data_IF_169220582016
#
_entry.id   IF_169220582016
#
_cell.length_a   1.000
_cell.length_b   1.000
_cell.length_c   1.000
_cell.angle_alpha   90.00
_cell.angle_beta   90.00
_cell.angle_gamma   90.00
#
_symmetry.space_group_name_H-M   'P 1'
#
loop_
_entity.id
_entity.type
_entity.pdbx_description
1 polymer ?
#
# COMPACT_ATOMS: atom_id res chain seq x y z
N UNK A 1 13.70 -49.53 38.28
CA UNK A 1 12.09 -50.40 38.89
C UNK A 1 11.17 -49.77 38.81
N UNK A 2 10.31 -49.66 38.63
CA UNK A 2 8.84 -49.24 38.88
C UNK A 2 7.99 -47.99 38.82
N UNK A 3 6.90 -47.69 37.81
CA UNK A 3 6.05 -47.24 38.11
C UNK A 3 4.73 -47.82 38.88
N UNK A 4 3.61 -47.27 39.25
CA UNK A 4 2.98 -47.17 38.85
C UNK A 4 1.23 -46.36 38.84
N UNK A 5 0.24 -45.80 38.05
CA UNK A 5 -0.86 -45.42 38.24
C UNK A 5 -1.45 -44.13 39.20
N UNK A 6 -2.73 -43.60 38.74
CA UNK A 6 -3.59 -43.95 37.75
C UNK A 6 -4.23 -42.44 37.28
N UNK A 7 -4.96 -42.32 36.08
CA UNK A 7 -6.46 -42.44 36.02
C UNK A 7 -7.26 -42.30 36.96
N UNK A 8 -8.34 -41.84 36.82
CA UNK A 8 -9.56 -41.56 35.11
C UNK A 8 -10.35 -40.30 34.92
N UNK A 9 -11.83 -40.29 34.67
CA UNK A 9 -11.13 -40.71 32.93
C UNK A 9 -13.27 -39.91 32.98
N UNK A 10 -13.64 -40.45 31.19
CA UNK A 10 -14.65 -40.30 30.78
C UNK A 10 -15.55 -38.90 30.66
N UNK A 11 -16.03 -39.19 29.48
CA UNK A 11 -17.48 -38.27 29.39
C UNK A 11 -18.62 -39.14 28.80
N UNK A 12 -20.25 -39.36 28.81
CA UNK A 12 -21.00 -38.80 27.86
C UNK A 12 -22.32 -38.27 28.00
N UNK A 13 -23.47 -37.70 27.60
CA UNK A 13 -23.95 -38.79 26.03
C UNK A 13 -24.75 -38.27 25.15
N UNK A 14 -25.30 -38.42 24.24
CA UNK A 14 -26.24 -37.42 23.32
C UNK A 14 -27.60 -38.19 23.71
N UNK A 15 -28.62 -37.10 23.30
CA UNK A 15 -29.93 -37.62 23.09
C UNK A 15 -31.01 -36.93 22.25
N UNK A 16 -31.53 -37.47 21.63
CA UNK A 16 -32.74 -36.95 20.25
C UNK A 16 -34.14 -37.07 20.58
N UNK A 17 -35.27 -36.19 20.93
CA UNK A 17 -36.35 -36.08 20.53
C UNK A 17 -37.41 -35.30 19.77
N UNK A 18 -38.41 -36.72 19.28
CA UNK A 18 -39.28 -35.92 18.09
C UNK A 18 -40.29 -36.38 18.87
N UNK A 19 -41.55 -35.23 18.92
CA UNK A 19 -43.17 -35.60 18.99
C UNK A 19 -43.92 -34.48 18.14
N UNK A 20 -44.49 -35.22 16.92
CA UNK A 20 -45.22 -34.47 16.22
C UNK A 20 -46.79 -34.27 16.96
N UNK A 21 -47.43 -33.67 16.52
CA UNK A 21 -49.21 -33.35 16.62
C UNK A 21 -49.90 -33.05 15.46
N UNK A 22 -51.04 -33.68 15.33
CA UNK A 22 -51.60 -33.90 14.09
C UNK A 22 -52.88 -33.23 13.73
N UNK A 23 -53.47 -33.64 12.87
CA UNK A 23 -54.93 -33.11 12.14
C UNK A 23 -55.31 -31.96 12.80
N UNK A 24 -57.11 -31.55 12.06
CA UNK A 24 -57.75 -31.66 10.73
C UNK A 24 -58.88 -30.94 10.76
N UNK A 25 -59.50 -30.19 9.58
CA UNK A 25 -60.68 -29.56 9.64
C UNK A 25 -61.32 -29.13 8.37
N UNK A 26 -61.85 -29.62 7.66
CA UNK A 26 -62.47 -29.22 6.43
C UNK A 26 -63.29 -28.41 6.19
N UNK A 27 -64.07 -27.34 5.65
CA UNK A 27 -64.56 -26.41 5.34
C UNK A 27 -64.76 -25.76 3.68
N UNK A 28 -65.96 -26.41 2.80
CA UNK A 28 -65.72 -26.08 1.30
C UNK A 28 -65.65 -24.24 0.89
N UNK A 29 -65.10 -24.20 -0.24
CA UNK A 29 -65.61 -23.61 -1.05
C UNK A 29 -66.12 -21.97 -1.29
N UNK A 30 -65.38 -20.86 -2.04
CA UNK A 30 -65.64 -19.70 -1.76
C UNK A 30 -65.11 -18.22 -2.51
N UNK A 31 -64.62 -18.28 -3.53
CA UNK A 31 -64.27 -17.05 -4.48
C UNK A 31 -62.70 -16.94 -4.88
N UNK A 32 -62.69 -16.47 -6.47
CA UNK A 32 -61.60 -15.35 -6.80
C UNK A 32 -60.15 -15.92 -6.57
N UNK A 33 -59.26 -16.80 -7.85
CA UNK A 33 -58.07 -16.71 -7.43
C UNK A 33 -58.06 -16.21 -8.61
N UNK A 34 -57.10 -14.62 -8.25
CA UNK A 34 -56.11 -14.18 -10.29
C UNK A 34 -55.30 -14.57 -9.93
N UNK A 35 -55.03 -14.76 -11.05
CA UNK A 35 -53.93 -15.08 -11.78
C UNK A 35 -52.51 -14.68 -11.25
N UNK A 36 -51.77 -15.01 -11.25
CA UNK A 36 -50.42 -14.83 -9.95
C UNK A 36 -48.98 -14.69 -11.19
N UNK A 37 -49.00 -13.63 -11.72
CA UNK A 37 -47.54 -12.54 -12.61
C UNK A 37 -46.98 -12.21 -11.38
N UNK A 38 -45.73 -13.10 -11.21
CA UNK A 38 -44.60 -11.98 -10.68
C UNK A 38 -44.01 -10.91 -10.74
N UNK A 39 -44.27 -10.26 -9.71
CA UNK A 39 -43.70 -8.72 -9.61
C UNK A 39 -42.57 -8.55 -9.52
N UNK A 40 -41.31 -8.23 -10.55
CA UNK A 40 -39.98 -7.90 -10.74
C UNK A 40 -40.12 -6.52 -10.92
N UNK A 41 -40.32 -5.95 -9.61
CA UNK A 41 -39.00 -4.69 -9.50
C UNK A 41 -37.89 -4.90 -9.78
N UNK A 42 -37.31 -4.69 -10.89
CA UNK A 42 -35.54 -4.62 -10.92
C UNK A 42 -34.80 -3.06 -10.90
N UNK A 43 -34.37 -2.70 -9.64
CA UNK A 43 -34.23 -1.31 -8.93
C UNK A 43 -32.63 -1.47 -9.75
N UNK A 44 -32.45 -0.76 -11.20
CA UNK A 44 -31.02 -0.51 -11.46
C UNK A 44 -30.60 0.69 -10.45
N UNK A 45 -29.84 0.06 -10.14
CA UNK A 45 -28.91 1.09 -9.02
C UNK A 45 -27.60 1.68 -10.36
N UNK A 46 -27.84 2.69 -10.66
CA UNK A 46 -27.43 3.44 -11.41
C UNK A 46 -25.79 3.80 -10.48
N UNK A 47 -25.04 2.59 -10.41
CA UNK A 47 -23.70 3.24 -10.04
C UNK A 47 -23.26 4.38 -11.17
N UNK A 48 -22.96 5.68 -10.79
CA UNK A 48 -22.65 6.79 -11.36
C UNK A 48 -21.01 6.63 -11.45
N UNK A 49 -20.75 6.12 -12.66
CA UNK A 49 -19.12 6.38 -13.46
C UNK A 49 -18.82 7.66 -12.82
N UNK A 50 -17.92 7.97 -12.17
CA UNK A 50 -16.99 8.87 -12.69
C UNK A 50 -16.35 8.72 -13.70
N UNK A 51 -17.20 9.54 -14.45
CA UNK A 51 -15.92 9.88 -15.71
C UNK A 51 -15.11 11.00 -15.18
N UNK A 52 -13.96 10.11 -15.02
CA UNK A 52 -12.54 11.06 -15.05
C UNK A 52 -12.29 12.19 -16.60
N UNK A 53 -12.63 13.44 -15.75
CA UNK A 53 -12.47 14.13 -16.96
C UNK A 53 -11.24 14.16 -17.98
N UNK A 54 -11.32 13.11 -18.72
CA UNK A 54 -9.88 12.80 -19.28
C UNK A 54 -8.94 14.29 -19.85
N UNK A 55 -8.16 14.51 -19.68
CA UNK A 55 -7.31 15.68 -20.69
C UNK A 55 -6.90 15.04 -21.83
N UNK A 56 -7.47 15.77 -23.36
CA UNK A 56 -7.61 15.15 -23.85
C UNK A 56 -6.05 13.88 -25.04
N UNK A 57 -6.13 13.51 -25.35
CA UNK A 57 -4.95 12.65 -25.53
C UNK A 57 -4.15 13.13 -26.55
N UNK A 58 -4.41 14.12 -27.07
CA UNK A 58 -2.97 14.99 -27.85
C UNK A 58 -2.44 16.35 -26.59
N UNK A 59 -3.10 15.99 -25.04
CA UNK A 59 -2.79 17.17 -24.58
C UNK A 59 -1.32 16.11 -23.49
N UNK A 60 -1.43 15.27 -23.63
CA UNK A 60 -0.67 14.16 -22.73
C UNK A 60 0.62 13.86 -23.07
N UNK A 61 1.79 14.31 -22.75
CA UNK A 61 3.22 13.69 -23.13
C UNK A 61 3.41 12.36 -23.10
N UNK A 62 2.92 11.78 -23.93
CA UNK A 62 3.26 10.31 -23.98
C UNK A 62 4.60 9.81 -23.90
N UNK A 63 5.57 8.81 -23.14
CA UNK A 63 6.55 8.00 -22.88
C UNK A 63 7.11 7.32 -24.59
N UNK A 64 8.38 7.82 -24.62
CA UNK A 64 9.24 7.48 -26.26
C UNK A 64 9.94 7.01 -25.88
N UNK A 65 9.96 5.89 -26.89
CA UNK A 65 11.60 5.05 -26.84
C UNK A 65 12.37 5.09 -27.89
N UNK A 66 13.44 4.87 -27.62
CA UNK A 66 14.79 5.28 -28.84
C UNK A 66 14.84 3.93 -29.59
N UNK A 67 15.74 4.24 -30.72
CA UNK A 67 15.98 3.13 -31.62
C UNK A 67 16.65 2.08 -30.95
N UNK A 68 17.25 1.91 -29.71
CA UNK A 68 17.81 0.69 -28.69
C UNK A 68 16.30 0.07 -27.53
N UNK A 69 15.31 0.78 -27.28
CA UNK A 69 14.12 -0.01 -26.82
C UNK A 69 14.53 0.59 -25.25
N UNK A 70 15.30 2.22 -25.32
CA UNK A 70 15.50 2.97 -23.72
C UNK A 70 14.05 3.94 -24.09
N UNK A 71 13.59 4.30 -23.15
CA UNK A 71 12.99 5.19 -22.31
C UNK A 71 13.76 6.91 -22.79
N UNK A 72 13.14 7.24 -23.56
CA UNK A 72 13.61 8.44 -23.56
C UNK A 72 12.70 9.88 -23.47
N UNK A 73 14.11 10.70 -22.20
CA UNK A 73 12.81 12.00 -21.59
C UNK A 73 13.03 12.67 -22.46
N UNK A 74 11.22 13.40 -22.87
CA UNK A 74 10.59 14.28 -23.59
C UNK A 74 11.13 15.70 -23.63
N UNK A 75 11.72 16.00 -22.39
CA UNK A 75 12.50 17.58 -22.17
C UNK A 75 13.84 17.60 -22.14
N UNK A 76 14.27 18.32 -23.80
CA UNK A 76 15.82 17.96 -24.00
C UNK A 76 16.67 19.13 -23.18
N UNK A 77 16.36 19.31 -21.77
CA UNK A 77 16.86 19.72 -20.91
C UNK A 77 18.08 18.87 -20.12
N UNK A 78 17.22 17.32 -20.21
CA UNK A 78 18.04 15.83 -19.60
C UNK A 78 19.07 15.84 -20.44
N UNK A 79 20.21 15.19 -19.76
CA UNK A 79 21.64 14.72 -20.47
C UNK A 79 22.13 13.93 -19.60
N UNK A 80 22.82 12.70 -19.73
CA UNK A 80 23.78 11.73 -19.03
C UNK A 80 24.76 12.69 -18.30
N UNK A 81 24.98 12.62 -17.34
CA UNK A 81 26.36 12.92 -16.22
C UNK A 81 26.98 11.79 -16.81
N UNK A 82 28.44 12.79 -17.59
CA UNK A 82 29.33 11.58 -17.95
C UNK A 82 30.05 11.22 -16.94
N UNK A 83 30.60 9.96 -17.45
CA UNK A 83 31.78 9.47 -16.46
C UNK A 83 32.86 9.92 -15.91
N UNK A 84 33.02 11.00 -16.49
CA UNK A 84 33.89 11.95 -15.45
C UNK A 84 33.35 12.61 -14.78
N UNK A 85 32.13 13.46 -14.22
CA UNK A 85 31.02 13.29 -13.36
C UNK A 85 30.66 13.03 -12.45
N UNK A 86 30.35 11.74 -12.81
CA UNK A 86 30.20 10.78 -11.60
C UNK A 86 31.49 10.69 -10.98
N UNK A 87 32.91 10.45 -11.39
CA UNK A 87 34.18 10.30 -10.46
C UNK A 87 34.47 11.72 -9.94
N UNK A 88 34.09 12.86 -10.28
CA UNK A 88 34.40 14.08 -9.56
C UNK A 88 33.06 14.11 -8.61
N UNK A 89 31.96 13.61 -8.82
CA UNK A 89 30.88 13.69 -7.59
C UNK A 89 31.82 12.97 -6.54
N UNK A 90 31.91 11.22 -6.77
CA UNK A 90 32.12 10.30 -5.91
C UNK A 90 33.70 10.89 -5.05
N UNK A 91 34.60 11.41 -5.74
CA UNK A 91 35.79 12.23 -4.98
C UNK A 91 36.05 13.39 -4.72
N UNK A 92 34.91 14.19 -4.95
CA UNK A 92 35.67 16.01 -4.80
C UNK A 92 34.03 16.12 -4.46
N UNK A 93 33.24 15.75 -4.48
CA UNK A 93 31.99 16.55 -3.96
C UNK A 93 32.22 16.64 -2.20
N UNK A 94 32.00 17.93 -1.92
CA UNK A 94 32.54 17.85 -0.07
C UNK A 94 30.58 17.84 0.34
N UNK A 95 30.47 18.07 1.46
CA UNK A 95 29.32 17.99 1.88
C UNK A 95 28.91 19.37 2.05
N UNK A 96 28.16 20.19 1.41
CA UNK A 96 27.42 21.43 1.48
C UNK A 96 26.77 22.06 2.54
N UNK A 97 25.88 20.91 2.90
CA UNK A 97 24.69 20.96 3.50
C UNK A 97 24.64 21.05 4.82
N UNK A 98 24.41 22.64 5.41
CA UNK A 98 25.02 23.37 6.48
C UNK A 98 23.94 22.57 7.65
N UNK A 99 23.70 21.20 7.15
CA UNK A 99 22.87 20.61 8.98
C UNK A 99 24.09 20.14 9.89
N UNK A 100 23.38 20.19 10.96
CA UNK A 100 23.98 20.17 12.53
C UNK A 100 24.39 18.58 12.70
N UNK A 101 25.81 18.14 12.88
CA UNK A 101 26.32 17.41 13.02
C UNK A 101 25.42 16.65 14.53
N UNK A 102 25.44 17.70 15.38
CA UNK A 102 24.82 17.37 16.95
C UNK A 102 23.77 17.12 16.79
N UNK A 103 23.34 15.66 17.66
CA UNK A 103 22.41 15.42 17.80
C UNK A 103 21.11 15.80 18.41
N UNK A 104 21.64 16.69 19.97
CA UNK A 104 20.79 17.52 20.35
C UNK A 104 20.02 18.70 19.18
N UNK A 105 21.22 19.08 18.34
CA UNK A 105 20.49 20.42 17.46
C UNK A 105 19.63 19.88 16.51
N UNK A 106 19.78 18.35 15.95
CA UNK A 106 19.05 17.76 14.98
C UNK A 106 17.70 17.24 15.62
N UNK A 107 17.54 17.37 17.55
CA UNK A 107 16.67 16.71 17.59
C UNK A 107 15.57 18.22 18.24
N UNK A 108 16.32 19.44 18.31
CA UNK A 108 15.42 20.70 18.89
C UNK A 108 15.16 21.47 17.38
N UNK A 109 15.79 21.05 15.98
CA UNK A 109 15.15 21.77 15.23
C UNK A 109 14.61 20.83 14.14
N UNK A 110 15.15 19.94 14.19
CA UNK A 110 14.06 18.47 13.12
C UNK A 110 13.49 16.97 14.17
N UNK A 111 12.62 17.91 15.08
CA UNK A 111 12.33 16.18 15.78
C UNK A 111 11.39 15.25 15.14
N UNK A 112 11.77 13.94 15.79
CA UNK A 112 11.27 12.87 14.70
C UNK A 112 10.15 12.84 15.47
N UNK A 113 8.85 13.22 15.02
CA UNK A 113 7.09 13.13 15.82
C UNK A 113 6.89 11.52 15.74
N UNK A 114 6.65 10.77 16.51
CA UNK A 114 5.98 9.67 16.74
C UNK A 114 4.70 9.53 16.04
N UNK A 115 4.23 8.82 14.90
CA UNK A 115 2.80 9.03 14.66
C UNK A 115 1.41 8.86 15.26
N UNK A 116 0.37 9.42 14.60
CA UNK A 116 -0.53 8.93 15.34
C UNK A 116 -1.03 7.92 15.38
N UNK A 117 -1.01 6.84 14.16
CA UNK A 117 -1.15 5.53 14.41
C UNK A 117 -0.38 4.34 15.50
N UNK A 118 0.99 4.63 15.73
CA UNK A 118 1.95 4.44 16.33
C UNK A 118 1.07 4.72 17.60
N UNK A 119 0.68 5.44 18.64
CA UNK A 119 0.16 5.74 19.64
C UNK A 119 -0.95 5.82 19.92
N UNK A 120 -2.15 5.59 18.58
CA UNK A 120 -3.38 4.63 19.20
C UNK A 120 -3.86 4.43 17.67
N UNK A 121 -3.30 3.30 17.51
CA UNK A 121 -3.76 2.28 16.36
C UNK A 121 -5.35 2.03 15.95
N UNK A 122 -5.95 2.26 16.96
CA UNK A 122 -7.44 2.82 17.42
C UNK A 122 -7.67 3.24 15.85
N UNK A 123 -7.19 4.36 15.52
CA UNK A 123 -7.71 5.42 14.94
C UNK A 123 -7.01 5.47 14.08
N UNK A 124 -6.78 4.70 13.56
CA UNK A 124 -6.76 4.09 11.80
C UNK A 124 -7.59 4.55 10.84
N UNK A 125 -8.49 3.65 12.01
CA UNK A 125 -10.13 3.55 11.08
C UNK A 125 -10.69 4.58 10.16
N UNK A 126 -11.38 4.90 9.42
CA UNK A 126 -11.80 5.91 8.48
C UNK A 126 -12.77 6.88 9.17
N UNK A 127 -11.96 8.18 9.32
CA UNK A 127 -12.59 9.27 9.40
C UNK A 127 -12.94 10.16 8.49
N UNK A 128 -14.16 10.51 8.23
CA UNK A 128 -14.53 11.39 6.52
C UNK A 128 -13.69 12.47 6.24
N UNK A 129 -12.87 12.76 5.05
CA UNK A 129 -12.09 13.68 4.84
C UNK A 129 -11.18 13.42 4.83
N UNK A 130 -9.69 14.00 4.72
CA UNK A 130 -8.49 13.54 4.27
C UNK A 130 -7.47 14.70 5.15
N UNK A 131 -6.48 13.28 5.23
CA UNK A 131 -5.44 13.12 6.19
C UNK A 131 -3.85 13.14 5.61
N UNK A 132 -3.03 13.73 6.15
CA UNK A 132 -1.73 12.98 5.91
C UNK A 132 -0.36 13.39 6.57
N UNK A 133 0.31 12.58 6.51
CA UNK A 133 1.56 12.29 7.35
C UNK A 133 3.06 11.74 6.65
N UNK A 134 3.37 13.27 6.82
CA UNK A 134 4.88 12.45 6.39
C UNK A 134 5.91 12.18 7.40
N UNK A 135 6.79 10.81 6.74
CA UNK A 135 7.33 10.07 7.14
C UNK A 135 8.74 10.07 6.55
N UNK A 136 9.03 11.52 5.88
CA UNK A 136 10.39 11.55 5.66
C UNK A 136 11.06 11.63 4.20
N UNK A 137 12.00 12.52 3.98
CA UNK A 137 11.89 12.80 2.28
C UNK A 137 10.83 12.94 1.30
N UNK A 138 10.17 12.24 0.23
CA UNK A 138 9.48 11.92 -0.68
C UNK A 138 8.01 10.81 -0.09
N UNK A 139 8.24 10.41 1.41
CA UNK A 139 7.49 9.09 1.76
C UNK A 139 6.35 10.07 2.64
N UNK A 140 5.28 9.97 2.12
CA UNK A 140 4.13 10.19 2.50
C UNK A 140 2.73 9.42 2.84
N UNK A 141 2.55 9.11 4.37
CA UNK A 141 0.95 8.33 4.31
C UNK A 141 -0.26 9.18 3.94
N UNK A 142 -0.75 9.19 3.23
CA UNK A 142 -2.22 10.12 2.38
C UNK A 142 -3.40 9.23 2.69
N UNK A 143 -4.57 9.35 3.21
CA UNK A 143 -5.05 8.38 3.92
C UNK A 143 -6.86 9.64 3.49
N UNK A 144 -7.83 9.40 3.03
CA UNK A 144 -9.18 9.66 2.28
C UNK A 144 -10.07 8.89 1.66
N UNK A 145 -10.91 9.19 1.91
CA UNK A 145 -11.93 8.36 2.02
C UNK A 145 -12.78 6.64 2.24
N UNK A 146 -11.32 6.62 3.65
CA UNK A 146 -11.42 4.72 3.67
C UNK A 146 -10.25 4.25 2.98
N UNK A 147 -9.41 4.77 1.90
CA UNK A 147 -8.01 4.36 1.28
C UNK A 147 -7.02 4.49 2.17
N UNK A 148 -5.98 3.90 2.11
CA UNK A 148 -4.43 4.71 2.78
C UNK A 148 -3.25 4.27 1.56
N UNK A 149 -2.86 5.29 1.26
CA UNK A 149 -1.84 5.30 0.16
C UNK A 149 -0.86 6.00 0.38
N UNK A 150 0.56 5.13 0.19
CA UNK A 150 1.59 5.35 1.13
C UNK A 150 2.91 6.15 -0.73
N UNK A 151 3.04 7.19 -0.41
CA UNK A 151 4.14 7.66 -1.50
C UNK A 151 5.69 7.25 -1.44
N UNK A 152 6.57 7.33 -2.28
CA UNK A 152 7.97 6.85 -2.23
C UNK A 152 8.36 6.29 -1.06
N UNK A 153 8.10 5.22 -0.44
CA UNK A 153 8.51 4.51 0.87
C UNK A 153 9.87 4.36 0.67
N UNK A 154 10.54 5.51 1.54
CA UNK A 154 12.12 4.99 2.09
C UNK A 154 12.31 4.71 3.45
N UNK A 155 11.96 3.38 4.23
CA UNK A 155 12.90 3.74 5.62
C UNK A 155 13.91 2.82 5.94
N UNK A 156 14.45 2.70 5.07
CA UNK A 156 16.27 2.61 5.21
C UNK A 156 17.00 3.70 5.46
N UNK A 157 18.04 3.24 5.84
CA UNK A 157 19.28 4.31 6.43
C UNK A 157 19.91 4.70 4.82
N UNK A 158 20.16 4.53 3.77
CA UNK A 158 20.70 5.04 2.71
C UNK A 158 20.00 4.93 1.91
N UNK A 159 19.93 6.17 0.98
CA UNK A 159 19.35 6.34 -0.45
C UNK A 159 20.38 5.63 -1.71
N UNK A 160 20.80 4.15 -1.73
CA UNK A 160 21.70 3.14 -2.09
C UNK A 160 21.47 2.05 -2.14
N UNK A 161 22.08 1.65 -3.20
CA UNK A 161 22.36 -0.10 -3.67
C UNK A 161 22.83 -0.66 -2.62
N UNK A 162 23.55 -0.01 -1.84
CA UNK A 162 24.25 -0.59 -0.56
C UNK A 162 24.37 -0.24 0.39
N UNK A 163 23.69 -0.65 1.67
CA UNK A 163 23.56 0.36 2.72
C UNK A 163 24.78 0.54 3.59
N UNK A 164 26.04 0.30 3.00
CA UNK A 164 27.38 0.66 3.74
C UNK A 164 27.84 1.88 3.01
N UNK A 165 27.22 2.43 1.95
CA UNK A 165 28.00 3.67 0.98
C UNK A 165 26.73 4.22 0.68
N UNK A 166 27.14 5.50 -0.26
CA UNK A 166 26.01 6.47 -0.53
C UNK A 166 25.56 7.30 0.15
N UNK A 167 24.22 7.80 -0.04
CA UNK A 167 23.87 8.80 1.13
C UNK A 167 22.64 8.41 1.86
N UNK A 168 23.25 9.10 3.05
CA UNK A 168 22.62 8.80 4.60
C UNK A 168 21.52 9.55 4.79
N UNK A 169 20.27 9.27 5.37
CA UNK A 169 19.75 10.11 6.12
C UNK A 169 19.61 10.57 6.92
N UNK A 170 19.80 11.80 7.50
CA UNK A 170 20.31 12.90 8.37
C UNK A 170 18.97 12.59 9.97
N UNK A 171 17.91 12.34 9.53
CA UNK A 171 16.63 12.03 10.84
C UNK A 171 16.21 10.22 10.08
N UNK A 172 15.97 9.50 11.08
CA UNK A 172 15.30 8.02 10.81
C UNK A 172 13.94 8.38 10.16
N UNK A 173 13.19 7.36 9.71
CA UNK A 173 11.59 7.03 9.67
C UNK A 173 11.09 7.12 10.94
N UNK A 174 9.78 8.13 11.14
CA UNK A 174 9.15 8.00 12.34
C UNK A 174 9.04 6.95 12.84
N UNK A 175 8.47 6.13 12.16
CA UNK A 175 8.53 4.61 12.75
C UNK A 175 8.97 3.41 11.42
N UNK A 176 8.42 1.89 11.91
CA UNK A 176 8.77 1.13 10.98
C UNK A 176 7.62 0.98 9.85
N UNK A 177 8.07 -0.31 8.85
CA UNK A 177 7.05 -0.80 8.04
C UNK A 177 6.08 -1.73 8.96
N UNK A 178 6.37 -2.29 9.96
CA UNK A 178 5.02 -3.11 10.79
C UNK A 178 4.12 -1.97 11.17
N UNK A 179 4.96 -1.24 11.69
CA UNK A 179 4.46 -0.10 12.50
C UNK A 179 3.02 1.17 11.67
N UNK A 180 3.07 0.98 10.61
CA UNK A 180 2.50 1.55 9.52
C UNK A 180 0.84 0.81 9.65
N UNK A 181 -0.20 1.52 9.46
CA UNK A 181 -1.74 1.10 9.17
C UNK A 181 -1.85 0.60 8.27
N UNK A 182 -2.97 -0.27 8.00
CA UNK A 182 -2.73 -0.99 6.47
C UNK A 182 -3.00 0.25 5.74
N UNK A 183 -1.79 -0.32 4.37
CA UNK A 183 -1.78 0.00 3.28
C UNK A 183 -2.34 -0.54 1.98
N UNK A 184 -3.63 0.36 1.53
CA UNK A 184 -4.07 -0.13 0.06
C UNK A 184 -3.46 0.31 -1.28
N UNK A 185 -2.76 1.00 -1.21
CA UNK A 185 -1.82 1.73 -2.46
C UNK A 185 -0.25 2.24 -2.08
N UNK A 186 0.92 1.68 -3.21
CA UNK A 186 2.36 2.54 -3.02
C UNK A 186 2.02 3.24 -4.61
N UNK A 187 2.54 4.84 -4.22
CA UNK A 187 2.77 4.99 -5.64
C UNK A 187 4.32 5.40 -5.34
N UNK A 188 4.71 4.87 -6.38
CA UNK A 188 5.82 5.34 -6.92
C UNK A 188 6.51 6.03 -8.14
N UNK A 189 7.10 7.47 -8.03
CA UNK A 189 7.08 8.51 -8.42
C UNK A 189 8.51 8.26 -9.82
N UNK A 190 9.34 7.42 -9.82
CA UNK A 190 10.42 7.60 -10.38
C UNK A 190 11.43 6.41 -9.93
N UNK A 191 12.39 5.95 -10.43
CA UNK A 191 13.48 4.47 -10.39
C UNK A 191 14.48 5.04 -9.18
N UNK A 192 15.00 6.78 -8.95
CA UNK A 192 15.93 6.50 -8.31
C UNK A 192 15.46 5.87 -6.34
N UNK A 193 17.09 5.84 -6.10
CA UNK A 193 17.80 5.00 -4.58
C UNK A 193 17.27 5.77 -3.35
N UNK A 194 16.80 7.15 -3.88
CA UNK A 194 15.65 7.67 -2.49
C UNK A 194 13.97 7.72 -2.87
N UNK A 195 13.63 7.40 -3.70
CA UNK A 195 11.91 7.10 -4.05
C UNK A 195 11.91 5.62 -4.11
N UNK A 196 12.99 5.06 -4.61
CA UNK A 196 12.40 3.18 -4.93
C UNK A 196 13.64 2.62 -3.78
N UNK A 197 13.59 2.53 -2.40
CA UNK A 197 13.95 1.54 -2.05
C UNK A 197 14.05 0.17 -2.02
N UNK A 198 14.84 -0.71 -2.39
CA UNK A 198 14.35 -2.04 -2.40
C UNK A 198 14.64 -2.50 -1.00
N UNK A 199 14.51 -2.23 0.00
CA UNK A 199 14.23 -2.62 1.67
C UNK A 199 13.08 -2.31 1.96
N UNK A 200 12.45 -1.21 1.94
CA UNK A 200 11.01 -0.89 1.97
C UNK A 200 9.89 -1.69 1.03
N UNK A 201 10.57 -1.86 -0.14
CA UNK A 201 9.82 -2.48 -1.25
C UNK A 201 9.45 -3.94 -0.96
N UNK A 202 10.89 -4.54 0.08
CA UNK A 202 10.56 -6.13 0.53
C UNK A 202 9.69 -6.08 1.98
N UNK A 203 10.09 -5.20 2.78
CA UNK A 203 9.19 -5.06 4.24
C UNK A 203 7.93 -4.95 3.38
N UNK A 204 7.68 -4.37 3.14
CA UNK A 204 5.92 -3.62 2.72
C UNK A 204 5.13 -4.93 1.71
N UNK A 205 6.00 -5.24 0.44
CA UNK A 205 5.25 -6.60 -0.23
C UNK A 205 5.65 -7.73 1.20
N UNK A 206 6.47 -8.00 1.62
CA UNK A 206 6.21 -9.26 3.43
C UNK A 206 5.20 -8.56 4.21
N UNK A 207 4.90 -7.66 4.22
CA UNK A 207 3.77 -7.36 5.34
C UNK A 207 2.17 -7.46 4.71
N UNK A 208 2.64 -6.77 3.44
CA UNK A 208 0.77 -7.01 2.95
C UNK A 208 0.67 -7.67 1.56
N UNK A 209 1.56 -8.30 0.99
CA UNK A 209 1.26 -9.36 0.11
C UNK A 209 0.24 -8.50 -1.11
N UNK A 210 -0.47 -9.63 -1.39
CA UNK A 210 -1.26 -9.37 -2.79
C UNK A 210 -2.15 -8.40 -2.33
N UNK A 211 -2.37 -7.59 -0.98
CA UNK A 211 -3.73 -6.78 -1.16
C UNK A 211 -3.40 -5.55 -1.47
N UNK A 212 -1.59 -5.19 -1.21
CA UNK A 212 -1.16 -3.95 -1.83
C UNK A 212 -1.05 -3.91 -3.02
N UNK A 213 -1.71 -2.76 -4.10
CA UNK A 213 -1.49 -2.45 -5.00
C UNK A 213 -0.07 -1.87 -4.66
N UNK A 214 0.64 -1.62 -6.13
CA UNK A 214 1.94 -0.90 -6.54
C UNK A 214 1.46 -0.34 -7.90
N UNK A 215 1.70 1.00 -7.95
CA UNK A 215 1.48 2.35 -8.80
C UNK A 215 2.74 2.63 -9.52
N UNK A 216 3.55 2.45 -10.51
CA UNK A 216 4.41 2.18 -10.52
C UNK A 216 4.72 2.60 -12.19
N UNK A 217 5.52 3.93 -12.62
CA UNK A 217 6.29 4.35 -14.14
C UNK A 217 6.47 3.23 -15.16
N UNK A 218 6.61 3.27 -16.23
CA UNK A 218 6.63 2.45 -17.28
C UNK A 218 7.96 1.80 -17.37
N UNK A 219 7.78 0.21 -17.11
CA UNK A 219 9.43 -0.56 -16.77
C UNK A 219 9.97 -0.51 -16.09
N UNK A 220 9.01 -0.83 -14.97
CA UNK A 220 9.41 -0.79 -13.30
C UNK A 220 8.34 -1.89 -13.04
N UNK A 221 7.56 -2.31 -13.78
CA UNK A 221 6.78 -3.62 -13.36
C UNK A 221 7.40 -4.65 -13.00
N UNK A 222 7.97 -4.97 -14.08
CA UNK A 222 9.05 -6.17 -14.45
C UNK A 222 10.19 -6.22 -13.75
N UNK A 223 10.83 -5.44 -12.73
CA UNK A 223 11.44 -5.32 -11.60
C UNK A 223 10.96 -5.40 -10.35
N UNK A 224 9.44 -5.01 -9.87
CA UNK A 224 8.68 -5.13 -8.60
C UNK A 224 8.14 -6.75 -8.89
N UNK A 225 7.60 -7.03 -9.96
CA UNK A 225 7.64 -8.68 -9.71
C UNK A 225 8.80 -9.52 -9.59
N UNK A 226 9.96 -9.42 -9.83
CA UNK A 226 11.29 -10.06 -9.83
C UNK A 226 11.53 -10.07 -8.34
N UNK A 227 11.21 -8.59 -7.27
CA UNK A 227 11.22 -8.55 -6.10
C UNK A 227 9.85 -9.40 -5.43
N UNK A 228 9.31 -9.69 -6.27
CA UNK A 228 8.00 -10.92 -5.26
C UNK A 228 6.47 -9.92 -5.11
N UNK A 229 6.11 -8.78 -6.03
CA UNK A 229 5.37 -7.85 -5.86
C UNK A 229 4.13 -8.76 -6.97
N UNK A 230 3.41 -9.05 -6.39
CA UNK A 230 1.87 -9.57 -7.45
C UNK A 230 1.06 -9.09 -7.95
N UNK A 231 0.61 -7.73 -7.09
CA UNK A 231 -0.44 -6.97 -7.12
C UNK A 231 0.20 -5.53 -7.87
N UNK A 232 1.10 -5.31 -8.81
CA UNK A 232 1.50 -4.37 -10.14
C UNK A 232 0.75 -3.68 -10.96
N UNK A 233 0.38 -2.40 -10.95
CA UNK A 233 -0.18 -1.64 -12.14
C UNK A 233 1.39 -0.80 -12.95
N UNK A 234 1.10 -1.13 -14.07
CA UNK A 234 2.14 0.09 -14.93
C UNK A 234 1.25 1.31 -15.30
N UNK A 235 2.15 2.45 -15.55
CA UNK A 235 1.47 3.41 -16.03
C UNK A 235 2.21 4.81 -16.63
N UNK A 236 1.50 5.09 -18.21
CA UNK A 236 2.78 6.26 -18.56
C UNK A 236 2.36 8.04 -18.03
#
# INVERSE_FOLDING_TARGET
MEKPSSSDSAAPEEKTGLVEDNADLKGAEGGQADAQTSRKSSSRSSRKSFRLDYRLEEEVTKSCLDKNGRWTNPWPTWRFPSYTMLLRFLLLEKNHSNVPTSKETLDSELPVMEPYFVRRPDLSDSRPGLRVTWLGHATVLVEMEGVNILTDPIFSQRASPFQFMGPKRYRGPPCSVEQLPRIDAVLISHSHFDHLDAGSVASLNARFGGELRWFVPLGLMDWLVKMGCENVMELD
#
